data_IF_078606290162
#
_entry.id   IF_078606290162
#
_cell.length_a   1.000
_cell.length_b   1.000
_cell.length_c   1.000
_cell.angle_alpha   90.00
_cell.angle_beta   90.00
_cell.angle_gamma   90.00
#
_symmetry.space_group_name_H-M   'P 1'
#
loop_
_entity.id
_entity.type
_entity.pdbx_description
1 polymer ?
#
# COMPACT_ATOMS: atom_id res chain seq x y z
N UNK A 1 24.16 -50.91 -63.57
CA UNK A 1 24.60 -50.14 -62.57
C UNK A 1 24.11 -50.12 -61.27
N UNK A 2 24.52 -50.85 -60.41
CA UNK A 2 25.25 -50.21 -59.25
C UNK A 2 24.72 -48.97 -58.16
N UNK A 3 24.25 -48.96 -56.77
CA UNK A 3 24.16 -49.93 -55.76
C UNK A 3 23.53 -49.32 -54.78
N UNK A 4 22.43 -50.12 -53.87
CA UNK A 4 22.98 -50.54 -52.42
C UNK A 4 22.16 -49.87 -51.42
N UNK A 5 21.67 -50.22 -50.78
CA UNK A 5 21.08 -49.33 -49.29
C UNK A 5 21.78 -48.84 -48.66
N UNK A 6 21.71 -47.64 -47.84
CA UNK A 6 22.11 -47.19 -46.45
C UNK A 6 20.93 -46.55 -45.89
N UNK A 7 20.38 -47.47 -44.57
CA UNK A 7 20.16 -46.58 -43.32
C UNK A 7 20.51 -45.82 -42.67
N UNK A 8 20.10 -44.82 -42.17
CA UNK A 8 20.30 -43.82 -41.24
C UNK A 8 19.52 -43.57 -40.23
N UNK A 9 20.04 -44.62 -39.00
CA UNK A 9 19.72 -44.27 -37.59
C UNK A 9 20.07 -43.17 -37.17
N UNK A 10 19.10 -42.30 -36.37
CA UNK A 10 20.38 -41.36 -35.57
C UNK A 10 19.96 -41.31 -33.99
N UNK A 11 21.21 -41.84 -33.66
CA UNK A 11 21.71 -41.86 -32.14
C UNK A 11 21.55 -40.29 -31.84
N UNK A 12 20.03 -40.13 -31.16
CA UNK A 12 20.42 -39.03 -30.08
C UNK A 12 21.18 -39.10 -28.71
N UNK A 13 22.50 -38.73 -28.67
CA UNK A 13 23.09 -39.00 -27.39
C UNK A 13 22.79 -37.67 -26.91
N UNK A 14 21.74 -37.41 -25.17
CA UNK A 14 21.28 -36.48 -24.90
C UNK A 14 22.26 -36.85 -23.29
N UNK A 15 23.04 -36.10 -23.41
CA UNK A 15 23.86 -35.88 -22.19
C UNK A 15 23.14 -35.26 -20.93
N UNK A 16 22.74 -36.32 -20.00
CA UNK A 16 22.52 -36.42 -19.17
C UNK A 16 23.58 -35.22 -18.21
N UNK A 17 23.33 -34.14 -18.14
CA UNK A 17 23.35 -33.31 -16.83
C UNK A 17 22.59 -33.32 -15.76
N UNK A 18 23.74 -33.87 -14.71
CA UNK A 18 23.49 -33.97 -13.06
C UNK A 18 22.92 -32.53 -12.68
N UNK A 19 21.39 -32.70 -12.53
CA UNK A 19 20.38 -31.87 -11.84
C UNK A 19 21.82 -31.68 -10.24
N UNK A 20 22.56 -30.62 -10.29
CA UNK A 20 22.86 -29.71 -9.22
C UNK A 20 21.78 -29.39 -8.38
N UNK A 21 21.61 -30.67 -7.26
CA UNK A 21 20.49 -30.06 -5.94
C UNK A 21 21.75 -29.64 -5.04
N UNK A 22 21.69 -27.76 -5.21
CA UNK A 22 22.51 -27.26 -3.86
C UNK A 22 21.72 -27.12 -2.46
N UNK A 23 22.59 -28.45 -1.74
CA UNK A 23 22.32 -28.13 -0.42
C UNK A 23 23.66 -27.11 0.11
N UNK A 24 22.86 -26.42 1.01
CA UNK A 24 24.31 -25.56 1.48
C UNK A 24 23.32 -24.23 2.16
N UNK A 25 23.60 -23.65 3.15
CA UNK A 25 22.95 -22.65 3.92
C UNK A 25 23.62 -21.61 3.27
N UNK A 26 23.71 -21.28 1.85
CA UNK A 26 24.52 -20.35 1.08
C UNK A 26 23.33 -18.91 1.07
N UNK A 27 23.78 -18.21 2.49
CA UNK A 27 23.33 -16.91 2.20
C UNK A 27 23.93 -16.02 1.38
N UNK A 28 22.92 -15.99 0.25
CA UNK A 28 24.22 -14.87 -0.89
C UNK A 28 24.29 -13.42 -0.57
N UNK A 29 25.40 -13.47 -0.27
CA UNK A 29 26.33 -11.83 -0.34
C UNK A 29 26.12 -10.97 -1.62
N UNK A 30 24.90 -10.21 -1.26
CA UNK A 30 24.13 -9.04 -2.90
C UNK A 30 25.41 -8.07 -2.89
N UNK A 31 25.39 -7.62 -3.98
CA UNK A 31 26.45 -6.70 -5.05
C UNK A 31 25.60 -5.95 -5.48
N UNK A 32 25.09 -4.57 -5.43
CA UNK A 32 24.51 -3.63 -6.19
C UNK A 32 25.37 -2.27 -6.35
N UNK A 33 24.79 -1.59 -6.94
CA UNK A 33 25.66 0.22 -7.43
C UNK A 33 24.14 0.75 -6.63
N UNK A 34 24.68 1.70 -5.51
CA UNK A 34 23.75 2.62 -4.25
C UNK A 34 23.81 4.00 -5.37
N UNK A 35 24.81 4.87 -5.79
CA UNK A 35 24.98 5.77 -6.56
C UNK A 35 25.73 5.78 -7.79
N UNK A 36 25.89 6.57 -8.26
CA UNK A 36 26.76 6.98 -9.37
C UNK A 36 28.16 6.53 -8.48
N UNK A 37 29.12 5.43 -9.35
CA UNK A 37 30.60 4.97 -8.90
C UNK A 37 30.23 4.42 -7.63
N UNK A 38 29.15 4.61 -6.71
CA UNK A 38 29.23 3.58 -5.58
C UNK A 38 28.52 2.24 -5.86
N UNK A 39 29.43 1.36 -4.80
CA UNK A 39 28.70 -0.11 -4.89
C UNK A 39 29.01 -0.16 -3.10
N UNK A 40 27.60 -1.09 -2.74
CA UNK A 40 27.39 -1.86 -1.84
C UNK A 40 27.88 -3.17 -1.98
N UNK A 41 28.19 -3.97 -1.10
CA UNK A 41 28.45 -5.52 -0.76
C UNK A 41 27.84 -5.55 0.70
N UNK A 42 26.74 -6.11 0.32
CA UNK A 42 25.77 -7.04 1.86
C UNK A 42 25.83 -8.35 2.20
N UNK A 43 26.45 -8.31 3.76
CA UNK A 43 26.41 -10.19 3.49
C UNK A 43 25.89 -9.96 5.43
N UNK A 44 24.52 -11.00 5.28
CA UNK A 44 23.33 -11.22 6.17
C UNK A 44 24.73 -11.92 7.32
N UNK A 45 24.17 -11.49 8.19
CA UNK A 45 24.53 -12.12 9.21
C UNK A 45 23.86 -13.12 10.13
N UNK A 46 24.55 -14.02 11.02
CA UNK A 46 23.73 -14.99 11.93
C UNK A 46 22.74 -14.73 12.98
N UNK A 47 23.08 -13.09 13.42
CA UNK A 47 22.06 -12.85 14.11
C UNK A 47 21.36 -12.11 13.93
N UNK A 48 20.68 -11.95 12.44
CA UNK A 48 19.51 -11.54 11.95
C UNK A 48 20.42 -9.75 11.15
N UNK A 49 21.65 -9.70 11.76
CA UNK A 49 21.45 -8.00 11.23
C UNK A 49 22.14 -8.31 9.70
N UNK A 50 22.98 -7.29 9.43
CA UNK A 50 23.31 -7.41 7.34
C UNK A 50 24.67 -6.70 7.65
N UNK A 51 26.34 -7.21 7.47
CA UNK A 51 26.79 -6.12 7.30
C UNK A 51 27.35 -5.85 6.00
N UNK A 52 27.45 -4.25 6.25
CA UNK A 52 27.90 -3.70 4.45
C UNK A 52 28.63 -2.65 4.39
N UNK A 53 29.38 -3.14 3.15
CA UNK A 53 30.57 -2.22 3.19
C UNK A 53 30.63 -1.73 1.60
N UNK A 54 31.20 -0.72 1.42
CA UNK A 54 31.20 0.52 0.15
C UNK A 54 32.74 0.64 -0.19
N UNK A 55 32.01 0.38 -1.35
CA UNK A 55 33.17 0.53 -2.84
C UNK A 55 33.59 1.74 -3.41
N UNK A 56 33.93 3.29 -3.31
CA UNK A 56 35.40 2.62 -3.32
C UNK A 56 35.64 3.35 -1.84
N UNK A 57 34.97 3.68 -1.15
CA UNK A 57 35.25 4.35 0.13
C UNK A 57 36.11 2.92 1.44
N UNK A 58 35.50 1.89 1.09
CA UNK A 58 35.75 0.83 2.34
C UNK A 58 35.07 1.08 3.84
N UNK A 59 34.08 1.92 3.28
CA UNK A 59 33.26 2.19 4.55
C UNK A 59 32.65 0.78 4.77
N UNK A 60 32.26 0.97 6.58
CA UNK A 60 31.22 -0.32 6.31
C UNK A 60 30.88 0.00 7.76
N UNK A 61 29.40 -0.49 7.54
CA UNK A 61 28.33 -0.63 8.87
C UNK A 61 27.50 -1.75 8.65
N UNK A 62 26.93 -1.82 10.08
CA UNK A 62 26.02 -3.00 10.25
C UNK A 62 24.32 -2.25 10.58
N UNK A 63 23.48 -3.02 9.46
CA UNK A 63 22.33 -2.63 10.07
C UNK A 63 21.67 -3.80 10.28
N UNK A 64 20.32 -3.05 10.89
CA UNK A 64 19.42 -4.13 11.56
C UNK A 64 18.71 -5.43 10.65
N UNK A 65 18.50 -6.37 10.77
CA UNK A 65 17.37 -6.86 9.80
C UNK A 65 15.86 -6.40 10.45
N UNK A 66 14.79 -7.08 9.67
CA UNK A 66 13.72 -7.74 10.54
C UNK A 66 13.42 -8.75 10.99
N UNK A 67 13.35 -9.12 12.26
CA UNK A 67 13.31 -10.48 13.08
C UNK A 67 11.79 -10.72 13.18
N UNK A 68 11.69 -12.35 12.34
CA UNK A 68 10.70 -12.99 12.91
C UNK A 68 10.50 -13.81 14.64
N UNK A 69 9.74 -14.63 14.57
CA UNK A 69 9.85 -15.24 15.87
C UNK A 69 11.15 -15.83 16.07
N UNK A 70 11.40 -16.57 14.83
CA UNK A 70 12.71 -17.01 15.35
C UNK A 70 14.36 -16.25 14.65
N UNK A 71 14.45 -15.30 14.45
CA UNK A 71 15.31 -14.13 14.27
C UNK A 71 15.89 -14.02 12.98
N UNK A 72 14.82 -14.47 12.12
CA UNK A 72 15.56 -15.15 10.52
C UNK A 72 14.75 -13.23 10.46
N UNK A 73 15.51 -13.04 8.89
CA UNK A 73 15.64 -11.81 7.92
C UNK A 73 15.45 -12.48 6.41
N UNK A 74 14.36 -11.82 5.22
CA UNK A 74 14.86 -12.16 4.37
C UNK A 74 15.01 -10.94 3.77
N UNK A 75 16.04 -11.03 3.10
CA UNK A 75 16.75 -9.76 2.15
C UNK A 75 16.64 -9.35 0.83
N UNK A 76 16.62 -8.66 0.49
CA UNK A 76 16.38 -8.35 -0.86
C UNK A 76 16.95 -6.79 -1.59
N UNK A 77 16.65 -6.82 -2.77
CA UNK A 77 17.38 -5.28 -3.37
C UNK A 77 15.87 -5.24 -4.42
N UNK A 78 15.48 -3.62 -4.29
CA UNK A 78 14.40 -3.17 -5.01
C UNK A 78 14.38 -1.64 -4.82
N UNK A 79 14.61 -0.81 -5.87
CA UNK A 79 14.30 0.66 -6.06
C UNK A 79 12.89 0.63 -6.02
N UNK A 80 13.14 1.35 -4.53
CA UNK A 80 11.78 2.02 -3.95
C UNK A 80 11.18 3.39 -3.59
N UNK A 81 12.55 4.15 -3.55
CA UNK A 81 12.58 5.84 -3.87
C UNK A 81 12.99 6.09 -5.95
N UNK A 82 12.27 5.14 -6.38
CA UNK A 82 12.55 5.36 -8.15
C UNK A 82 13.62 6.21 -8.08
N UNK A 83 14.55 5.97 -7.70
CA UNK A 83 15.89 6.84 -8.45
C UNK A 83 16.25 6.39 -9.32
N UNK A 84 16.43 4.69 -9.63
CA UNK A 84 16.82 4.13 -10.58
C UNK A 84 18.61 2.99 -9.55
N UNK A 85 18.58 3.24 -8.74
CA UNK A 85 19.67 2.08 -7.52
C UNK A 85 18.16 1.78 -6.74
N UNK A 86 18.36 0.61 -6.08
CA UNK A 86 17.81 -0.12 -5.34
C UNK A 86 18.42 0.27 -4.13
N UNK A 87 17.50 -0.12 -3.21
CA UNK A 87 17.65 -0.18 -1.61
C UNK A 87 17.84 -1.46 -1.37
N UNK A 88 18.18 -1.50 -0.21
CA UNK A 88 18.33 -2.75 0.35
C UNK A 88 17.05 -2.90 1.58
N UNK A 89 16.48 -3.94 1.55
CA UNK A 89 15.13 -4.33 1.97
C UNK A 89 15.57 -5.39 3.20
N UNK A 90 14.95 -5.43 4.16
CA UNK A 90 14.44 -6.68 5.15
C UNK A 90 13.18 -6.95 5.33
N UNK A 91 12.97 -8.27 5.74
CA UNK A 91 11.48 -8.74 5.19
C UNK A 91 11.56 -9.50 6.54
N UNK A 92 10.43 -9.52 7.62
CA UNK A 92 10.12 -10.88 8.53
C UNK A 92 8.81 -10.95 8.37
N UNK A 93 8.37 -12.58 8.67
CA UNK A 93 7.10 -12.26 9.01
C UNK A 93 6.84 -12.06 10.66
N UNK A 94 5.80 -11.58 10.52
CA UNK A 94 5.71 -11.35 11.90
C UNK A 94 3.73 -11.99 12.48
N UNK A 95 3.72 -12.90 13.52
CA UNK A 95 2.46 -13.73 13.61
C UNK A 95 1.82 -14.37 12.10
N UNK A 96 0.96 -14.39 12.10
CA UNK A 96 0.61 -15.18 10.65
C UNK A 96 0.25 -14.91 9.51
N UNK A 97 0.25 -13.36 9.64
CA UNK A 97 -0.33 -12.96 7.90
C UNK A 97 0.46 -11.41 7.87
N UNK A 98 1.58 -11.12 8.35
CA UNK A 98 1.93 -9.39 8.18
C UNK A 98 3.38 -9.64 7.62
N UNK A 99 3.79 -8.86 7.44
CA UNK A 99 5.25 -8.86 7.54
C UNK A 99 6.16 -7.72 7.39
N UNK A 100 6.67 -7.53 8.51
CA UNK A 100 7.71 -6.21 8.70
C UNK A 100 8.65 -6.24 7.46
N UNK A 101 8.56 -4.88 7.15
CA UNK A 101 9.46 -4.42 6.19
C UNK A 101 10.20 -3.35 6.74
N UNK A 102 11.31 -2.91 6.62
CA UNK A 102 12.91 -2.31 6.62
C UNK A 102 13.51 -1.62 5.82
N UNK A 103 13.26 -0.65 4.78
CA UNK A 103 14.43 -0.49 3.54
C UNK A 103 14.89 0.54 4.44
N UNK A 104 15.88 -0.03 3.56
CA UNK A 104 17.84 1.05 3.89
C UNK A 104 17.89 1.59 2.62
N UNK A 105 17.67 3.08 2.89
CA UNK A 105 18.27 4.03 1.40
C UNK A 105 19.67 4.71 1.44
N UNK A 106 20.34 4.83 0.77
CA UNK A 106 21.72 5.09 0.87
C UNK A 106 21.67 6.86 0.89
N UNK A 107 22.19 7.68 1.87
CA UNK A 107 22.33 8.87 1.81
C UNK A 107 23.59 9.28 1.56
N UNK A 108 23.92 9.69 -0.02
CA UNK A 108 24.84 10.33 -0.54
C UNK A 108 25.75 11.06 0.34
N UNK A 109 24.88 12.08 1.15
CA UNK A 109 25.35 13.42 2.24
C UNK A 109 26.09 12.62 3.20
N UNK A 110 26.14 11.54 3.90
CA UNK A 110 26.36 10.66 4.72
C UNK A 110 27.60 9.58 4.56
N UNK A 111 27.68 8.96 3.12
CA UNK A 111 28.04 7.93 2.63
C UNK A 111 27.11 6.68 3.09
N UNK A 112 26.48 6.53 3.16
CA UNK A 112 25.58 5.39 4.24
C UNK A 112 24.58 5.11 4.27
N UNK A 113 24.18 4.10 4.57
CA UNK A 113 22.38 3.45 4.53
C UNK A 113 21.61 4.07 5.68
N UNK A 114 20.53 4.44 6.07
CA UNK A 114 19.57 5.00 7.08
C UNK A 114 18.22 4.27 6.75
N UNK A 115 17.42 3.72 7.78
CA UNK A 115 16.39 3.08 7.40
C UNK A 115 15.10 3.97 7.37
N UNK A 116 14.41 3.61 6.15
CA UNK A 116 14.03 4.44 5.36
C UNK A 116 12.53 4.79 6.80
N UNK A 117 12.22 6.15 6.56
CA UNK A 117 10.80 6.10 7.78
C UNK A 117 9.94 7.10 6.79
N UNK A 118 8.71 7.08 7.56
CA UNK A 118 7.41 7.83 6.56
C UNK A 118 6.67 8.41 7.82
N UNK A 119 6.73 9.77 7.43
CA UNK A 119 6.14 10.99 7.94
C UNK A 119 4.28 10.75 7.93
N UNK A 120 3.93 10.00 9.17
CA UNK A 120 2.47 9.96 8.71
C UNK A 120 1.49 10.49 9.56
N UNK A 121 2.24 12.01 10.09
CA UNK A 121 1.37 12.84 10.63
C UNK A 121 0.35 11.89 12.30
N UNK A 122 0.65 10.25 12.14
CA UNK A 122 -0.07 10.00 12.87
C UNK A 122 -1.46 9.64 12.63
N UNK A 123 -1.61 9.50 11.17
CA UNK A 123 -3.16 8.94 10.35
C UNK A 123 -2.59 7.34 9.80
N UNK A 124 -1.64 7.17 9.60
CA UNK A 124 -1.40 5.89 9.46
C UNK A 124 -1.90 4.39 10.02
N UNK A 125 -2.53 3.64 9.40
CA UNK A 125 -3.09 2.38 10.19
C UNK A 125 -2.15 0.96 10.41
N UNK A 126 -1.32 0.83 9.49
CA UNK A 126 -0.34 -0.11 9.93
C UNK A 126 0.62 0.51 11.01
N UNK A 127 1.25 1.55 11.34
CA UNK A 127 2.27 1.73 12.46
C UNK A 127 3.53 1.81 11.50
N UNK A 128 4.18 1.17 11.07
CA UNK A 128 4.98 0.98 10.38
C UNK A 128 5.15 0.13 8.83
N UNK A 129 6.07 -0.06 7.61
CA UNK A 129 5.96 -0.30 6.86
C UNK A 129 6.34 -2.09 6.69
N UNK A 130 4.72 -2.24 6.09
CA UNK A 130 4.22 -3.67 6.79
C UNK A 130 3.54 -3.87 5.28
N UNK A 131 4.37 -5.46 4.79
CA UNK A 131 3.73 -6.21 3.41
C UNK A 131 4.05 -5.21 2.04
N UNK A 132 5.04 -4.40 1.74
CA UNK A 132 5.13 -3.48 1.17
C UNK A 132 5.49 -3.98 0.04
N UNK A 133 4.76 -3.12 -0.71
CA UNK A 133 4.74 -3.41 -2.41
C UNK A 133 5.11 -2.00 -3.16
N UNK A 134 5.58 -2.35 -4.43
CA UNK A 134 6.60 -0.84 -4.87
C UNK A 134 5.66 -0.71 -6.16
N UNK A 135 4.82 -0.24 -6.40
CA UNK A 135 4.17 0.48 -7.48
C UNK A 135 4.68 1.68 -8.63
N UNK A 136 5.71 0.72 -9.55
CA UNK A 136 6.54 1.57 -10.06
C UNK A 136 5.53 2.85 -11.34
N UNK A 137 4.54 2.65 -11.99
CA UNK A 137 4.17 2.85 -12.78
C UNK A 137 3.39 4.33 -12.22
N UNK A 138 2.41 4.16 -10.77
CA UNK A 138 2.19 4.92 -10.05
C UNK A 138 2.94 6.21 -8.82
N UNK A 139 3.97 5.49 -9.12
CA UNK A 139 5.24 6.09 -7.87
C UNK A 139 4.76 6.22 -6.67
N UNK A 140 4.21 5.05 -6.15
CA UNK A 140 3.17 4.71 -5.12
C UNK A 140 3.89 3.48 -4.46
N UNK A 141 3.99 3.33 -2.83
CA UNK A 141 4.24 1.99 -2.07
C UNK A 141 2.70 1.77 -1.40
N UNK A 142 2.52 0.43 -1.70
CA UNK A 142 1.73 0.40 -0.61
C UNK A 142 1.92 -0.78 0.74
N UNK A 143 1.34 -0.60 1.98
CA UNK A 143 1.87 -1.51 3.01
C UNK A 143 0.47 -1.90 3.40
N UNK A 144 0.68 -3.25 3.51
CA UNK A 144 -0.97 -4.07 3.87
C UNK A 144 -0.60 -4.58 5.17
N UNK A 145 -1.45 -4.62 5.98
CA UNK A 145 -1.36 -4.92 7.42
C UNK A 145 -2.66 -5.59 8.13
N UNK A 146 -2.65 -6.80 8.81
CA UNK A 146 -3.91 -7.00 9.53
C UNK A 146 -3.86 -6.67 11.15
N UNK A 147 -5.00 -5.94 11.56
CA UNK A 147 -5.10 -6.20 13.18
C UNK A 147 -6.41 -5.97 13.38
N UNK A 148 -6.32 -6.91 14.35
CA UNK A 148 -7.68 -8.03 14.58
C UNK A 148 -8.64 -8.86 13.54
N UNK A 149 -9.80 -8.13 13.54
CA UNK A 149 -10.54 -9.15 12.77
C UNK A 149 -10.54 -8.11 10.96
N UNK A 150 -9.60 -6.77 11.26
CA UNK A 150 -9.78 -5.99 9.69
C UNK A 150 -8.39 -6.14 9.15
N UNK A 151 -8.13 -5.88 7.75
CA UNK A 151 -7.38 -5.94 6.76
C UNK A 151 -7.09 -3.79 7.02
N UNK A 152 -5.71 -3.42 7.14
CA UNK A 152 -5.68 -2.00 6.76
C UNK A 152 -4.71 -1.90 5.31
N UNK A 153 -4.54 -0.74 4.68
CA UNK A 153 -4.01 -0.36 3.68
C UNK A 153 -3.47 1.06 3.94
N UNK A 154 -2.54 1.46 3.94
CA UNK A 154 -1.69 2.87 3.32
C UNK A 154 -0.67 3.15 2.82
N UNK A 155 -0.95 3.69 1.81
CA UNK A 155 -0.55 4.20 0.29
C UNK A 155 0.66 5.72 0.80
N UNK A 156 2.06 5.34 0.55
CA UNK A 156 3.14 6.35 0.41
C UNK A 156 3.35 7.13 -0.70
N UNK A 157 3.73 8.15 -0.75
CA UNK A 157 4.33 8.80 -2.00
C UNK A 157 6.35 9.75 -1.44
N UNK A 158 6.97 9.90 -2.44
CA UNK A 158 8.16 10.43 -1.71
C UNK A 158 7.63 12.43 -2.65
N UNK A 159 7.83 12.89 -1.41
CA UNK A 159 8.50 14.37 -1.76
C UNK A 159 9.39 14.93 -1.41
N UNK A 160 10.64 14.98 -2.67
CA UNK A 160 11.82 14.90 -2.60
C UNK A 160 12.54 13.42 -1.94
N UNK A 161 13.11 13.40 -0.97
CA UNK A 161 13.92 12.63 -0.40
C UNK A 161 13.02 11.98 0.56
N UNK A 162 11.84 12.52 1.19
CA UNK A 162 10.89 12.18 1.98
C UNK A 162 9.63 11.34 1.86
N UNK A 163 9.72 9.79 2.28
CA UNK A 163 8.74 9.37 2.06
C UNK A 163 7.29 9.98 3.33
N UNK A 164 6.15 10.03 2.58
CA UNK A 164 4.83 10.71 3.29
C UNK A 164 4.06 9.67 3.14
N UNK A 165 3.06 9.76 4.00
CA UNK A 165 1.46 8.98 3.68
C UNK A 165 0.45 9.48 2.77
N UNK A 166 0.48 9.45 1.78
CA UNK A 166 -0.28 9.82 0.76
C UNK A 166 -1.51 9.39 1.12
N UNK A 167 -1.82 8.08 1.15
CA UNK A 167 -3.25 8.16 1.31
C UNK A 167 -3.75 6.55 2.60
N UNK A 168 -4.76 7.06 3.10
CA UNK A 168 -4.67 5.88 4.09
C UNK A 168 -6.43 6.11 4.31
N UNK A 169 -6.88 4.57 4.99
CA UNK A 169 -8.19 4.20 5.41
C UNK A 169 -8.53 4.51 6.81
N UNK A 170 -10.09 5.15 7.04
CA UNK A 170 -10.66 4.93 8.21
C UNK A 170 -11.88 4.22 7.88
N UNK A 171 -11.82 3.25 8.55
CA UNK A 171 -12.76 1.84 8.25
C UNK A 171 -14.25 2.50 9.22
N UNK A 172 -15.16 2.57 8.52
CA UNK A 172 -16.84 2.74 8.98
C UNK A 172 -17.25 1.54 9.46
N UNK A 173 -17.87 2.59 11.48
CA UNK A 173 -17.97 1.04 11.66
C UNK A 173 -19.95 1.82 12.23
N UNK A 174 -20.21 2.28 10.89
CA UNK A 174 -21.91 2.69 10.72
C UNK A 174 -22.75 1.76 10.82
N UNK A 175 -24.07 2.08 11.65
CA UNK A 175 -25.36 1.02 11.97
C UNK A 175 -26.55 1.17 11.12
N UNK A 176 -27.57 0.80 11.59
CA UNK A 176 -28.92 0.89 11.25
C UNK A 176 -29.18 2.11 10.39
N UNK A 177 -29.30 3.09 11.03
CA UNK A 177 -29.51 4.30 11.14
C UNK A 177 -29.06 4.91 9.50
N UNK A 178 -27.86 4.46 8.69
CA UNK A 178 -27.12 4.45 7.47
C UNK A 178 -27.47 3.55 6.63
N UNK A 179 -28.28 2.54 6.68
CA UNK A 179 -29.07 1.69 6.29
C UNK A 179 -30.37 2.01 5.84
N UNK A 180 -31.19 2.71 7.02
CA UNK A 180 -32.30 3.06 6.50
C UNK A 180 -32.17 4.61 5.82
N UNK A 181 -31.40 5.54 5.81
CA UNK A 181 -31.10 6.66 5.16
C UNK A 181 -31.08 6.37 3.57
N UNK A 182 -29.77 5.45 3.36
CA UNK A 182 -28.99 5.19 1.57
C UNK A 182 -29.14 3.97 1.90
N UNK A 183 -29.12 3.74 0.74
CA UNK A 183 -29.18 2.09 -0.37
C UNK A 183 -28.17 2.11 -1.13
N UNK A 184 -26.73 1.09 -1.47
CA UNK A 184 -25.82 0.77 -2.34
C UNK A 184 -25.66 -0.46 -2.71
N UNK A 185 -25.37 -0.54 -3.62
CA UNK A 185 -24.79 -2.00 -4.58
C UNK A 185 -23.89 -2.22 -3.23
N UNK A 186 -23.65 -3.56 -3.00
CA UNK A 186 -22.82 -4.32 -2.26
C UNK A 186 -22.28 -5.35 -3.15
N UNK A 187 -20.87 -5.59 -3.38
CA UNK A 187 -20.37 -6.73 -3.73
C UNK A 187 -20.06 -8.06 -3.37
N UNK A 188 -20.15 -8.97 -3.06
CA UNK A 188 -19.41 -9.76 -1.90
C UNK A 188 -17.75 -9.88 -1.79
N UNK A 189 -17.13 -9.36 -3.03
CA UNK A 189 -15.42 -9.08 -2.81
C UNK A 189 -15.33 -7.49 -2.10
N UNK A 190 -16.37 -6.79 -1.91
CA UNK A 190 -15.98 -5.38 -1.14
C UNK A 190 -15.86 -5.83 0.24
N UNK A 191 -15.13 -4.71 1.26
CA UNK A 191 -15.20 -4.57 2.41
C UNK A 191 -16.39 -4.26 3.07
N UNK A 192 -16.32 -3.56 4.23
CA UNK A 192 -17.42 -2.41 5.11
C UNK A 192 -16.20 -1.40 4.24
N UNK A 193 -17.40 -0.22 4.43
CA UNK A 193 -17.08 0.90 3.91
C UNK A 193 -16.00 1.65 4.84
N UNK A 194 -15.14 2.33 4.25
CA UNK A 194 -13.77 3.24 4.92
C UNK A 194 -13.80 4.59 4.06
N UNK A 195 -13.99 5.78 5.02
CA UNK A 195 -13.09 6.74 4.56
C UNK A 195 -11.37 6.95 4.29
N UNK A 196 -11.34 6.53 2.93
CA UNK A 196 -10.42 7.47 2.26
C UNK A 196 -10.11 8.86 2.10
N UNK A 197 -8.89 8.95 2.75
CA UNK A 197 -8.43 10.42 2.55
C UNK A 197 -6.92 10.30 2.09
N UNK A 198 -7.20 11.54 1.40
CA UNK A 198 -5.48 11.83 0.40
C UNK A 198 -4.50 13.24 1.22
N UNK A 199 -3.58 12.71 1.77
CA UNK A 199 -3.51 13.98 2.10
C UNK A 199 -1.80 14.66 1.24
N UNK A 200 -1.48 15.74 1.91
CA UNK A 200 -0.10 16.57 1.49
C UNK A 200 1.05 16.10 2.39
N UNK A 201 2.09 16.22 1.40
CA UNK A 201 3.40 16.16 2.53
C UNK A 201 3.34 16.53 4.00
N UNK A 202 2.35 17.70 3.80
CA UNK A 202 2.77 18.08 6.00
C UNK A 202 1.62 17.74 6.23
N UNK A 203 0.26 16.52 5.98
CA UNK A 203 -0.44 15.79 6.96
C UNK A 203 -1.49 16.39 6.97
N UNK A 204 -2.17 17.38 5.39
CA UNK A 204 -3.25 18.24 5.09
C UNK A 204 -3.65 17.31 4.63
N UNK A 205 -5.02 17.49 5.18
CA UNK A 205 -6.34 15.92 3.66
C UNK A 205 -6.55 17.27 2.40
N UNK A 206 -6.49 16.11 1.39
CA UNK A 206 -6.82 17.16 0.05
C UNK A 206 -7.96 16.64 -0.06
N UNK A 207 -8.67 15.25 -0.13
CA UNK A 207 -9.92 15.04 -0.72
C UNK A 207 -10.03 13.90 0.43
N UNK A 208 -11.38 13.68 0.38
CA UNK A 208 -11.83 12.46 0.89
C UNK A 208 -13.34 12.12 0.21
N UNK A 209 -13.43 10.71 0.23
CA UNK A 209 -14.37 9.71 -0.30
C UNK A 209 -14.46 8.70 0.45
N UNK A 210 -16.26 8.60 0.67
CA UNK A 210 -16.04 6.60 1.55
C UNK A 210 -16.29 5.73 0.47
N UNK A 211 -15.69 4.68 -0.03
CA UNK A 211 -15.57 3.59 -0.43
C UNK A 211 -14.90 2.02 -0.05
N UNK A 212 -14.98 1.47 -0.86
CA UNK A 212 -14.52 -0.03 -0.36
C UNK A 212 -13.08 0.28 0.35
N UNK A 213 -13.51 -0.24 1.92
CA UNK A 213 -12.04 -0.44 2.94
C UNK A 213 -11.18 -2.15 2.82
N UNK A 214 -11.57 -2.55 1.60
CA UNK A 214 -10.52 -4.17 1.70
C UNK A 214 -9.63 -3.50 0.40
N UNK A 215 -9.78 -2.88 -0.18
CA UNK A 215 -9.22 -2.39 -1.90
C UNK A 215 -8.55 -1.18 -1.79
N UNK A 216 -7.36 -1.06 -1.78
CA UNK A 216 -7.12 0.70 -2.28
C UNK A 216 -7.52 1.07 -3.22
N UNK A 217 -8.36 2.72 -3.21
CA UNK A 217 -8.12 3.12 -4.16
C UNK A 217 -7.58 3.47 -5.73
N UNK A 218 -7.49 3.18 -6.54
CA UNK A 218 -7.19 3.34 -7.64
C UNK A 218 -6.03 5.23 -7.68
N UNK A 219 -4.90 5.06 -8.61
CA UNK A 219 -4.59 6.38 -8.77
C UNK A 219 -5.47 7.17 -9.12
N UNK A 220 -5.09 8.60 -9.18
CA UNK A 220 -6.28 9.56 -9.16
C UNK A 220 -7.27 9.78 -8.13
N UNK A 221 -7.83 11.15 -8.53
CA UNK A 221 -9.15 11.36 -7.64
C UNK A 221 -9.98 10.11 -7.21
N UNK A 222 -10.18 10.78 -5.27
CA UNK A 222 -11.26 9.77 -4.93
C UNK A 222 -12.41 9.96 -4.97
N UNK A 223 -13.02 8.61 -5.29
CA UNK A 223 -14.10 8.43 -6.02
C UNK A 223 -15.13 7.66 -4.62
N UNK A 224 -16.42 8.83 -4.49
CA UNK A 224 -17.07 8.01 -3.21
C UNK A 224 -18.01 6.76 -4.04
N UNK A 225 -18.57 5.90 -2.73
CA UNK A 225 -19.64 4.91 -3.33
C UNK A 225 -20.80 5.68 -3.78
N UNK A 226 -21.42 4.81 -4.51
CA UNK A 226 -22.41 5.36 -5.06
C UNK A 226 -23.78 4.79 -4.24
N UNK A 227 -24.78 6.10 -4.19
CA UNK A 227 -26.01 5.42 -2.95
C UNK A 227 -27.21 6.03 -3.58
N UNK A 228 -27.79 5.38 -3.07
CA UNK A 228 -29.75 5.93 -3.61
C UNK A 228 -30.50 6.30 -1.85
N UNK A 229 -31.27 7.53 -2.47
CA UNK A 229 -32.01 8.16 -1.11
C UNK A 229 -33.01 7.14 -0.92
N UNK A 230 -32.95 6.20 0.42
CA UNK A 230 -33.74 5.29 0.62
C UNK A 230 -35.51 6.37 1.19
N UNK A 231 -35.49 6.85 2.40
CA UNK A 231 -36.73 7.92 2.83
C UNK A 231 -37.37 8.76 1.53
N UNK A 232 -38.51 9.01 1.55
CA UNK A 232 -39.28 10.08 1.03
C UNK A 232 -38.69 11.11 1.21
N UNK A 233 -37.92 11.75 2.35
CA UNK A 233 -37.21 12.85 2.60
C UNK A 233 -35.74 12.05 3.46
N UNK A 234 -34.58 12.77 2.91
CA UNK A 234 -34.01 13.38 3.89
C UNK A 234 -32.98 14.19 4.08
N UNK A 235 -33.20 14.89 5.55
CA UNK A 235 -32.37 16.26 5.53
C UNK A 235 -31.30 16.39 5.41
N UNK A 236 -30.60 17.47 4.85
CA UNK A 236 -29.43 17.63 4.71
C UNK A 236 -28.86 19.19 5.06
N UNK A 237 -27.69 18.79 5.81
CA UNK A 237 -27.53 19.86 6.75
C UNK A 237 -26.33 20.98 6.21
N UNK A 238 -25.88 21.84 6.35
CA UNK A 238 -24.73 22.47 5.99
C UNK A 238 -23.40 21.64 6.48
N UNK A 239 -23.63 21.51 7.55
CA UNK A 239 -22.62 20.79 9.16
C UNK A 239 -22.96 20.00 9.56
N UNK A 240 -22.03 18.87 10.01
CA UNK A 240 -22.34 18.34 11.73
C UNK A 240 -23.03 18.95 12.50
N UNK A 241 -23.80 18.75 13.37
CA UNK A 241 -24.17 19.86 14.80
C UNK A 241 -25.02 20.38 14.45
N UNK A 242 -25.45 20.94 12.96
CA UNK A 242 -26.59 21.56 12.91
C UNK A 242 -28.12 21.54 13.26
N UNK A 243 -29.18 22.14 13.77
CA UNK A 243 -29.81 21.64 15.02
C UNK A 243 -31.76 21.60 13.61
N UNK A 244 -31.32 22.27 12.69
CA UNK A 244 -32.63 22.14 11.72
C UNK A 244 -31.87 22.74 10.10
N UNK A 245 -32.65 22.01 8.91
CA UNK A 245 -32.21 23.00 8.05
C UNK A 245 -33.66 22.46 7.25
N UNK A 246 -33.66 23.56 6.45
CA UNK A 246 -34.46 23.10 4.82
C UNK A 246 -33.86 21.99 3.61
N UNK A 247 -33.17 21.73 3.41
CA UNK A 247 -32.74 21.22 2.51
C UNK A 247 -32.84 19.66 2.61
N UNK A 248 -33.36 18.68 1.61
CA UNK A 248 -33.51 17.70 1.64
C UNK A 248 -33.13 17.05 0.54
N UNK A 249 -33.29 15.73 0.28
CA UNK A 249 -32.91 14.76 -1.05
C UNK A 249 -34.22 14.27 -1.03
N UNK A 250 -35.04 13.27 -1.68
CA UNK A 250 -36.07 12.60 -2.10
C UNK A 250 -35.63 11.15 -2.18
N UNK A 251 -36.22 10.41 -1.63
CA UNK A 251 -36.51 8.54 -2.28
C UNK A 251 -36.23 8.91 -4.07
N UNK A 252 -35.22 7.90 -4.05
CA UNK A 252 -34.54 7.62 -5.54
C UNK A 252 -33.17 8.40 -5.94
N UNK A 253 -33.08 9.38 -5.71
CA UNK A 253 -32.15 10.64 -5.51
C UNK A 253 -30.62 9.83 -5.54
N UNK A 254 -29.81 9.75 -6.57
CA UNK A 254 -28.39 9.40 -6.14
C UNK A 254 -27.50 10.32 -5.56
N UNK A 255 -26.60 9.77 -4.90
CA UNK A 255 -25.68 10.49 -4.30
C UNK A 255 -24.01 9.61 -4.57
N UNK A 256 -23.30 10.31 -4.12
CA UNK A 256 -21.58 9.76 -3.66
C UNK A 256 -21.33 10.48 -2.12
N UNK A 257 -21.25 8.96 -1.58
CA UNK A 257 -21.03 9.39 -0.01
C UNK A 257 -18.91 9.89 -0.25
N UNK A 258 -18.94 11.17 0.46
CA UNK A 258 -17.48 11.84 0.60
C UNK A 258 -16.92 11.57 1.97
N UNK A 259 -17.39 11.77 2.57
CA UNK A 259 -16.81 12.07 4.23
C UNK A 259 -17.37 11.48 5.28
N UNK A 260 -16.89 11.33 6.58
CA UNK A 260 -17.54 11.47 7.83
C UNK A 260 -16.97 11.77 9.39
N UNK A 261 -17.89 12.49 9.77
CA UNK A 261 -17.44 12.97 10.97
C UNK A 261 -18.47 12.82 12.26
N UNK A 262 -18.07 12.26 13.29
CA UNK A 262 -18.92 11.83 14.47
C UNK A 262 -20.35 11.36 14.15
N UNK A 263 -21.06 10.13 13.52
CA UNK A 263 -21.62 10.11 12.99
C UNK A 263 -22.63 10.86 11.78
N UNK A 264 -21.81 11.56 11.52
CA UNK A 264 -22.77 12.61 9.67
C UNK A 264 -21.79 12.20 8.49
N UNK A 265 -22.56 11.87 7.55
CA UNK A 265 -22.01 11.22 6.25
C UNK A 265 -22.29 12.65 5.95
N UNK A 266 -21.24 13.05 4.74
CA UNK A 266 -21.16 13.77 3.97
C UNK A 266 -21.39 13.33 2.76
N UNK A 267 -22.63 14.22 1.74
CA UNK A 267 -22.73 13.61 0.24
C UNK A 267 -22.75 14.64 -0.55
N UNK A 268 -22.69 14.11 -1.81
CA UNK A 268 -22.47 14.71 -3.07
C UNK A 268 -23.84 14.05 -3.94
N UNK A 269 -24.87 15.57 -4.10
CA UNK A 269 -26.17 15.42 -4.77
C UNK A 269 -25.67 15.73 -6.52
N UNK A 270 -26.07 15.64 -6.98
CA UNK A 270 -25.82 16.07 -8.86
C UNK A 270 -27.54 15.91 -8.98
N UNK A 271 -27.86 17.53 -9.25
CA UNK A 271 -29.22 17.96 -9.70
C UNK A 271 -29.10 17.29 -11.33
N UNK A 272 -30.62 17.56 -12.31
CA UNK A 272 -30.17 17.51 -13.37
C UNK A 272 -29.70 18.72 -14.37
N UNK A 273 -29.30 19.56 -13.96
CA UNK A 273 -28.60 20.36 -14.66
C UNK A 273 -26.90 20.15 -14.14
N UNK A 274 -26.52 18.99 -13.64
CA UNK A 274 -25.12 18.41 -13.10
C UNK A 274 -24.49 19.75 -12.34
N UNK A 275 -25.58 20.62 -11.57
CA UNK A 275 -24.84 20.90 -10.90
C UNK A 275 -24.81 20.42 -9.10
N UNK A 276 -23.36 20.33 -8.89
CA UNK A 276 -23.31 19.53 -7.14
C UNK A 276 -23.59 20.09 -6.05
N UNK A 277 -24.80 19.75 -5.46
CA UNK A 277 -25.11 19.77 -3.96
C UNK A 277 -24.38 19.10 -3.38
N UNK A 278 -23.76 19.78 -1.89
CA UNK A 278 -23.01 18.92 -1.05
C UNK A 278 -23.69 19.05 0.33
N UNK A 279 -23.85 18.03 1.54
CA UNK A 279 -24.44 18.41 2.54
C UNK A 279 -24.18 16.81 3.35
N UNK A 280 -24.54 17.18 4.68
CA UNK A 280 -24.48 16.06 5.64
C UNK A 280 -25.87 15.60 5.75
N UNK A 281 -25.76 14.32 6.18
CA UNK A 281 -26.89 13.33 7.13
C UNK A 281 -26.34 13.31 8.48
N UNK A 282 -27.79 12.98 9.46
CA UNK A 282 -26.91 12.67 10.54
C UNK A 282 -27.14 10.79 10.78
N UNK A 283 -26.46 10.12 11.11
CA UNK A 283 -26.35 8.80 10.98
C UNK A 283 -26.26 8.10 12.59
N UNK A 284 -26.19 9.10 13.11
CA UNK A 284 -26.38 8.41 14.70
C UNK A 284 -27.17 7.63 15.21
N UNK A 285 -26.81 6.29 15.66
CA UNK A 285 -28.30 5.53 16.19
C UNK A 285 -28.41 6.12 17.60
#
# INVERSE_FOLDING_TARGET
MKHRECVLGLVLAGLLAPSAQASGDDVETLRFQVAAHVQAHADPQQDGSIAVQLSPSGKRQTLAGAADADGNSRWGLEDVDFDGYPELIARASVGMVNEAVTVYRFDPASAGFRALQADTHGKDSCGDLMGLNVDRPSRTLTSNCRSGPMWYTDQYRFDGAKLYLYRAESVLMLGDTLNAALHWEQTDEQGPLAVWRTYDPAGRVLESAIADGLGAPPDGPLRGQQATVVPARLFLFDRPGASSTKRYLVQGDRVELLDEQDGWVKLRYRNPKHVAVEGWINVND
#
